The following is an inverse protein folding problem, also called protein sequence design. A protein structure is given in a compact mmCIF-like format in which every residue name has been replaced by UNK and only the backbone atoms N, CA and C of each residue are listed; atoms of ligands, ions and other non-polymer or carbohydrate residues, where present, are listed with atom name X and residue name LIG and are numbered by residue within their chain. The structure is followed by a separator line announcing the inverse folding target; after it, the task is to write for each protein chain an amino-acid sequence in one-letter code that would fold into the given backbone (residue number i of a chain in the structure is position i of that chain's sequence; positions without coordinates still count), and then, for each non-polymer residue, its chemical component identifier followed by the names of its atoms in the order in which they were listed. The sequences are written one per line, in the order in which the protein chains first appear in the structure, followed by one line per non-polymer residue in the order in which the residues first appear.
data_IF_991052711930
#
_entry.id   IF_991052711930
#
_cell.length_a   1.000
_cell.length_b   1.000
_cell.length_c   1.000
_cell.angle_alpha   90.00
_cell.angle_beta   90.00
_cell.angle_gamma   90.00
#
_symmetry.space_group_name_H-M   'P 1'
#
loop_
_entity.id
_entity.type
_entity.pdbx_description
1 polymer ?
#
# COMPACT_ATOMS: atom_id res chain seq x y z
N UNK A 1 14.54 -23.62 -14.22
CA UNK A 1 14.57 -22.45 -15.17
C UNK A 1 12.98 -22.06 -14.94
N UNK A 2 13.29 -20.61 -14.58
CA UNK A 2 12.12 -20.00 -14.84
C UNK A 2 11.01 -20.35 -15.83
N UNK A 3 10.10 -20.51 -15.73
CA UNK A 3 8.85 -20.56 -17.10
C UNK A 3 8.78 -19.30 -17.57
N UNK A 4 9.35 -19.05 -18.90
CA UNK A 4 8.83 -18.39 -19.45
C UNK A 4 7.58 -17.68 -20.07
N UNK A 5 7.05 -16.55 -19.48
CA UNK A 5 5.56 -16.19 -19.69
C UNK A 5 5.63 -15.67 -21.51
N UNK A 6 5.04 -16.06 -22.22
CA UNK A 6 4.75 -15.21 -23.76
C UNK A 6 4.76 -14.22 -23.56
N UNK A 7 4.91 -12.94 -24.41
CA UNK A 7 4.67 -11.89 -24.22
C UNK A 7 3.31 -10.92 -23.87
N UNK A 8 2.27 -11.83 -24.90
CA UNK A 8 1.10 -11.79 -24.82
C UNK A 8 0.13 -11.96 -23.52
N UNK A 9 1.17 -13.03 -23.22
CA UNK A 9 0.72 -12.92 -21.58
C UNK A 9 0.69 -12.56 -20.58
N UNK A 10 1.53 -11.41 -20.42
CA UNK A 10 2.15 -10.68 -19.68
C UNK A 10 1.56 -9.53 -19.12
N UNK A 11 0.74 -10.30 -18.49
CA UNK A 11 -0.31 -8.80 -17.58
C UNK A 11 -0.15 -8.86 -16.05
N UNK A 12 -0.60 -8.12 -15.05
CA UNK A 12 -0.51 -7.42 -13.99
C UNK A 12 -0.45 -8.80 -12.69
N UNK A 13 -1.31 -9.98 -12.95
CA UNK A 13 -0.89 -11.10 -12.61
C UNK A 13 0.05 -11.85 -12.47
N UNK A 14 0.62 -11.71 -14.48
CA UNK A 14 1.93 -12.37 -14.29
C UNK A 14 3.01 -11.71 -13.47
N UNK A 15 2.69 -10.37 -13.26
CA UNK A 15 3.79 -9.45 -12.69
C UNK A 15 4.12 -9.44 -11.35
N UNK A 16 2.84 -9.68 -10.47
CA UNK A 16 2.29 -9.89 -9.08
C UNK A 16 3.17 -11.49 -8.46
N UNK A 17 2.59 -12.31 -9.30
CA UNK A 17 3.02 -13.45 -9.26
C UNK A 17 4.63 -14.29 -9.03
N UNK A 18 5.79 -12.37 -9.78
CA UNK A 18 7.04 -12.84 -9.66
C UNK A 18 7.17 -11.63 -8.54
N UNK A 19 6.48 -10.94 -8.07
CA UNK A 19 7.20 -10.72 -6.53
C UNK A 19 7.53 -11.13 -5.78
N UNK A 20 8.48 -10.38 -5.03
CA UNK A 20 9.23 -11.14 -3.68
C UNK A 20 8.52 -12.28 -3.00
N UNK A 21 7.66 -11.72 -2.72
CA UNK A 21 5.92 -12.77 -2.23
C UNK A 21 4.79 -12.53 -2.57
N UNK A 22 4.59 -13.33 -3.57
CA UNK A 22 3.58 -13.52 -4.46
C UNK A 22 2.16 -13.80 -3.78
N UNK A 23 2.35 -14.36 -2.29
CA UNK A 23 1.20 -14.35 -1.19
C UNK A 23 1.10 -13.45 -0.65
N UNK A 24 1.41 -12.63 -0.41
CA UNK A 24 1.60 -11.15 0.58
C UNK A 24 -0.34 -10.08 0.02
N UNK A 25 -0.64 -10.50 0.52
CA UNK A 25 -1.87 -9.09 -0.13
C UNK A 25 -1.33 -8.17 -0.03
N UNK A 26 -1.85 -7.19 -1.27
CA UNK A 26 -1.66 -5.64 -0.86
C UNK A 26 -1.98 -5.34 0.30
N UNK A 27 -0.92 -4.46 0.87
CA UNK A 27 -1.63 -3.22 1.91
C UNK A 27 -2.79 -2.91 1.89
N UNK A 28 -3.51 -2.33 2.55
CA UNK A 28 -4.52 -1.60 2.65
C UNK A 28 -4.14 0.02 3.42
N UNK A 29 -2.92 -0.25 4.29
CA UNK A 29 -2.44 1.21 5.05
C UNK A 29 -1.22 1.15 5.15
N UNK A 30 -0.52 1.95 4.71
CA UNK A 30 0.79 2.49 4.72
C UNK A 30 0.97 3.62 5.82
N UNK A 31 2.19 3.21 6.61
CA UNK A 31 2.11 4.46 8.12
C UNK A 31 3.68 4.42 7.44
N UNK A 32 4.05 5.95 7.62
CA UNK A 32 5.42 6.35 7.60
C UNK A 32 5.51 7.34 8.79
N UNK A 33 6.68 7.13 9.59
CA UNK A 33 7.07 7.56 10.34
C UNK A 33 8.03 8.79 10.03
N UNK A 34 8.42 9.82 11.02
CA UNK A 34 9.64 10.76 11.03
C UNK A 34 9.35 12.09 10.34
N UNK A 35 8.03 12.56 9.79
CA UNK A 35 7.06 13.75 9.10
C UNK A 35 7.81 13.61 7.55
N UNK A 36 8.02 12.80 7.18
CA UNK A 36 8.36 12.55 5.54
C UNK A 36 7.29 11.94 4.68
N UNK A 37 6.67 12.86 3.64
CA UNK A 37 5.88 13.13 2.70
C UNK A 37 6.57 12.21 1.68
N UNK A 38 6.41 11.11 1.57
CA UNK A 38 7.13 10.18 0.74
C UNK A 38 7.12 8.71 1.02
N UNK A 39 7.05 7.35 -0.58
CA UNK A 39 6.64 6.01 -0.15
C UNK A 39 8.76 6.02 -0.17
N UNK A 40 9.63 6.64 -0.93
CA UNK A 40 11.03 6.11 -1.13
C UNK A 40 11.11 4.75 -1.36
N UNK A 41 10.39 4.21 -2.80
CA UNK A 41 10.30 3.27 -3.22
C UNK A 41 9.72 1.76 -2.37
N UNK A 42 9.30 2.21 -1.27
CA UNK A 42 8.52 1.13 -1.06
C UNK A 42 7.37 0.62 -1.17
N UNK A 43 7.18 -0.67 -1.82
CA UNK A 43 6.08 -1.36 -1.85
C UNK A 43 5.29 -0.81 -2.77
N UNK A 44 6.32 0.15 -4.24
CA UNK A 44 5.45 0.64 -5.05
C UNK A 44 3.91 -0.03 -6.25
N UNK A 45 4.57 -1.55 -6.39
CA UNK A 45 3.24 -2.29 -6.99
C UNK A 45 2.16 -2.34 -6.03
N UNK A 46 2.60 -3.14 -4.29
CA UNK A 46 1.32 -3.72 -4.00
C UNK A 46 0.37 -2.56 -3.34
N UNK A 47 1.46 -1.29 -3.15
CA UNK A 47 0.88 -0.19 -2.74
C UNK A 47 0.07 0.77 -3.06
N UNK A 48 -0.12 0.63 -4.60
CA UNK A 48 -0.91 1.10 -5.81
C UNK A 48 -2.30 2.15 -4.77
N UNK A 49 -3.18 1.26 -4.49
CA UNK A 49 -4.01 1.73 -3.91
C UNK A 49 -4.32 1.73 -2.39
N UNK A 50 -3.10 1.53 -1.57
CA UNK A 50 -3.07 1.45 -0.14
C UNK A 50 -3.34 3.52 0.07
N UNK A 51 -4.11 3.64 1.38
CA UNK A 51 -3.96 4.52 2.11
C UNK A 51 -2.62 5.13 2.57
N UNK A 52 -2.11 6.07 2.59
CA UNK A 52 -0.92 6.31 3.48
C UNK A 52 -1.23 7.24 4.27
N UNK A 53 -0.54 7.35 5.78
CA UNK A 53 -0.73 8.08 6.64
C UNK A 53 1.23 8.41 7.25
N UNK A 54 0.89 9.74 7.10
CA UNK A 54 2.48 9.85 6.99
C UNK A 54 2.22 10.99 8.94
N UNK A 55 3.02 10.38 9.68
CA UNK A 55 3.12 10.51 11.27
C UNK A 55 4.89 11.56 11.65
N UNK A 56 4.22 12.49 12.51
CA UNK A 56 5.89 13.29 12.86
C UNK A 56 6.48 12.89 13.92
N UNK A 57 5.90 11.69 14.27
CA UNK A 57 6.98 10.99 15.53
C UNK A 57 7.37 9.37 14.77
N UNK A 58 8.89 9.64 15.69
CA UNK A 58 10.12 8.97 15.24
C UNK A 58 9.97 7.95 15.34
N UNK A 59 10.17 6.81 14.85
CA UNK A 59 10.32 5.73 15.18
C UNK A 59 10.70 4.90 16.29
N UNK A 60 11.72 5.45 17.07
CA UNK A 60 11.76 4.70 18.04
C UNK A 60 10.82 4.90 19.20
N UNK A 61 10.01 6.57 18.95
CA UNK A 61 8.85 6.80 20.09
C UNK A 61 7.51 6.05 19.30
N UNK A 62 7.59 5.90 18.24
CA UNK A 62 6.21 5.33 17.95
C UNK A 62 5.74 3.59 19.15
N UNK A 63 4.13 4.27 19.45
CA UNK A 63 3.77 3.25 20.36
C UNK A 63 2.47 2.59 19.70
N UNK A 64 2.09 1.90 20.49
CA UNK A 64 0.51 0.96 19.98
C UNK A 64 -0.73 2.32 19.72
N UNK A 65 -0.32 3.15 20.25
CA UNK A 65 -1.77 4.31 20.02
C UNK A 65 -1.39 4.96 19.01
N UNK A 66 -0.35 5.33 18.39
CA UNK A 66 -0.08 5.99 17.17
C UNK A 66 -0.29 4.63 15.78
N UNK A 67 -0.70 3.56 15.95
CA UNK A 67 -0.73 2.50 15.37
C UNK A 67 -2.78 2.51 15.30
N UNK A 68 -3.20 2.58 16.21
CA UNK A 68 -4.82 3.01 16.59
C UNK A 68 -5.08 4.05 15.54
N UNK A 69 -4.15 5.31 16.23
CA UNK A 69 -4.77 6.47 15.14
C UNK A 69 -4.28 6.69 13.92
N UNK A 70 -3.45 5.71 12.93
CA UNK A 70 -3.47 5.34 11.94
C UNK A 70 -4.32 4.84 10.92
N UNK A 71 -5.08 3.47 11.92
CA UNK A 71 -5.81 2.70 11.40
C UNK A 71 -7.29 3.63 11.32
N UNK A 72 -7.98 4.23 12.91
CA UNK A 72 -8.70 5.32 13.06
C UNK A 72 -8.87 6.15 11.78
N UNK A 73 -7.64 6.94 10.97
CA UNK A 73 -7.78 7.60 9.78
C UNK A 73 -7.47 7.19 8.64
N UNK A 74 -7.20 5.62 8.22
CA UNK A 74 -7.97 4.85 7.44
C UNK A 74 -9.28 4.42 7.45
N UNK A 75 -9.94 4.21 8.45
CA UNK A 75 -11.54 3.78 8.60
C UNK A 75 -12.02 5.01 8.50
N UNK A 76 -11.38 6.63 8.47
CA UNK A 76 -12.08 7.49 8.14
C UNK A 76 -12.75 7.56 6.67
N UNK A 77 -11.37 7.61 5.67
CA UNK A 77 -11.54 7.70 4.18
C UNK A 77 -11.95 7.06 3.52
N UNK A 78 -13.13 7.28 2.66
CA UNK A 78 -13.71 6.58 1.40
C UNK A 78 -12.59 6.56 0.13
N UNK A 79 -13.03 5.16 -0.11
CA UNK A 79 -12.05 4.68 -1.00
C UNK A 79 -12.92 4.21 -2.11
N UNK A 80 -12.27 4.58 -2.83
CA UNK A 80 -12.74 4.41 -4.45
C UNK A 80 -12.50 3.39 -5.54
N UNK A 81 -11.32 3.57 -5.35
CA UNK A 81 -10.30 2.42 -6.44
C UNK A 81 -11.44 2.79 -8.22
N UNK A 82 -11.00 3.74 -8.49
CA UNK A 82 -11.00 4.96 -9.31
C UNK A 82 -12.29 4.85 -9.74
N UNK A 83 -13.54 4.55 -9.09
CA UNK A 83 -14.92 4.95 -8.92
C UNK A 83 -15.51 6.40 -8.64
N UNK A 84 -16.55 6.62 -9.11
CA UNK A 84 -17.17 7.92 -8.72
C UNK A 84 -18.26 7.70 -7.10
N UNK A 85 -18.15 8.64 -6.15
CA UNK A 85 -18.79 8.21 -5.11
C UNK A 85 -20.47 8.72 -5.25
N UNK A 86 -20.94 7.99 -4.83
CA UNK A 86 -22.81 8.25 -5.57
C UNK A 86 -23.36 9.40 -5.29
N UNK A 87 -22.62 10.43 -4.42
CA UNK A 87 -22.80 11.69 -3.91
C UNK A 87 -22.11 12.81 -4.98
N UNK A 88 -21.95 13.05 -6.02
CA UNK A 88 -21.63 14.10 -6.66
C UNK A 88 -22.44 15.29 -6.76
#
# INVERSE_FOLDING_TARGET
MAEGVPADKIDEKAIAKRLYDPQMPDPDLVVRTSGEFRTSNFLMWEAAYSELVFTDTLWPDFRRENLFDAVREYQARDRRFGGLSPEA
#
